data_IF_922457444737
#
_entry.id   IF_922457444737
#
_cell.length_a   1.000
_cell.length_b   1.000
_cell.length_c   1.000
_cell.angle_alpha   90.00
_cell.angle_beta   90.00
_cell.angle_gamma   90.00
#
_symmetry.space_group_name_H-M   'P 1'
#
loop_
_entity.id
_entity.type
_entity.pdbx_description
1 polymer ?
#
# COMPACT_ATOMS: atom_id res chain seq x y z
N UNK A 1 0.84 2.61 24.42
CA UNK A 1 -0.86 1.80 23.60
C UNK A 1 0.30 0.59 23.21
N UNK A 2 -0.83 -0.71 23.41
CA UNK A 2 -0.35 -1.88 22.93
C UNK A 2 -1.47 -2.28 22.33
N UNK A 3 -1.18 -3.57 21.68
CA UNK A 3 -2.26 -4.44 20.80
C UNK A 3 -3.78 -4.88 21.34
N UNK A 4 -3.44 -4.84 22.66
CA UNK A 4 -4.63 -5.32 23.49
C UNK A 4 -5.73 -3.93 23.65
N UNK A 5 -5.18 -2.77 23.25
CA UNK A 5 -5.89 -1.43 23.32
C UNK A 5 -6.78 -1.36 21.94
N UNK A 6 -6.36 -1.96 21.04
CA UNK A 6 -6.80 -1.87 18.97
C UNK A 6 -8.27 -1.97 19.46
N UNK A 7 -8.83 -3.30 19.52
CA UNK A 7 -10.55 -3.12 19.92
C UNK A 7 -11.22 -1.83 19.96
N UNK A 8 -10.63 -1.29 21.07
CA UNK A 8 -11.16 -0.22 21.70
C UNK A 8 -10.98 1.17 20.75
N UNK A 9 -9.42 1.27 20.36
CA UNK A 9 -9.40 2.05 19.35
C UNK A 9 -10.12 2.30 18.12
N UNK A 10 -10.15 0.98 17.47
CA UNK A 10 -11.23 0.72 16.31
C UNK A 10 -12.22 1.34 16.45
N UNK A 11 -12.76 0.36 17.80
CA UNK A 11 -13.80 1.29 17.85
C UNK A 11 -14.13 2.74 17.72
N UNK A 12 -13.60 3.54 18.45
CA UNK A 12 -13.30 4.78 18.78
C UNK A 12 -13.34 5.61 16.84
N UNK A 13 -12.42 5.18 16.36
CA UNK A 13 -11.96 5.16 15.04
C UNK A 13 -13.21 5.54 14.06
N UNK A 14 -13.93 4.23 14.24
CA UNK A 14 -15.10 4.35 13.75
C UNK A 14 -16.21 5.13 13.92
N UNK A 15 -16.39 5.26 15.19
CA UNK A 15 -17.29 6.93 15.73
C UNK A 15 -16.90 7.96 15.56
N UNK A 16 -16.01 7.99 14.89
CA UNK A 16 -15.07 9.25 14.72
C UNK A 16 -14.73 10.08 15.21
N UNK A 17 -14.76 9.48 16.81
CA UNK A 17 -13.86 10.28 18.00
C UNK A 17 -12.14 10.30 17.59
N UNK A 18 -11.51 9.82 16.76
CA UNK A 18 -9.60 10.15 16.54
C UNK A 18 -9.81 10.36 15.24
N UNK A 19 -9.30 12.00 15.63
CA UNK A 19 -9.10 12.74 14.32
C UNK A 19 -7.80 11.89 13.57
N UNK A 20 -8.13 11.84 12.73
CA UNK A 20 -7.36 11.29 11.38
C UNK A 20 -7.92 9.89 11.09
N UNK A 21 -9.28 9.91 11.64
CA UNK A 21 -10.34 8.67 10.70
C UNK A 21 -10.54 9.34 9.59
N UNK A 22 -10.36 8.43 7.96
CA UNK A 22 -11.20 8.87 7.13
C UNK A 22 -12.40 8.70 7.03
N UNK A 23 -12.99 10.07 6.90
CA UNK A 23 -14.82 9.42 6.87
C UNK A 23 -15.30 9.29 5.68
N UNK A 24 -15.55 8.24 4.50
CA UNK A 24 -16.20 7.95 3.36
C UNK A 24 -15.54 6.33 2.42
N UNK A 25 -15.88 5.67 2.92
CA UNK A 25 -15.12 4.36 2.18
C UNK A 25 -14.03 4.06 1.91
N UNK A 26 -12.80 4.72 2.85
CA UNK A 26 -11.98 4.38 3.08
C UNK A 26 -11.96 2.68 3.90
N UNK A 27 -10.71 2.26 3.71
CA UNK A 27 -10.07 1.89 5.00
C UNK A 27 -9.95 2.05 6.11
N UNK A 28 -11.25 1.61 7.14
CA UNK A 28 -10.83 2.43 8.81
C UNK A 28 -9.25 2.31 9.12
N UNK A 29 -8.86 3.08 9.85
CA UNK A 29 -7.74 3.05 10.43
C UNK A 29 -7.28 4.22 11.53
N UNK A 30 -6.53 4.12 12.53
CA UNK A 30 -6.25 5.56 13.83
C UNK A 30 -4.45 5.38 13.22
N UNK A 31 -4.19 6.08 13.65
CA UNK A 31 -2.66 6.14 14.43
C UNK A 31 -2.97 6.32 16.13
N UNK A 32 -1.51 5.38 16.37
CA UNK A 32 -1.01 5.14 17.50
C UNK A 32 1.15 5.18 17.68
N UNK A 33 1.15 5.41 19.15
CA UNK A 33 2.32 5.01 19.25
C UNK A 33 2.50 3.92 20.54
N UNK A 34 3.45 2.93 19.61
CA UNK A 34 3.44 1.50 20.07
C UNK A 34 4.78 1.40 19.78
N UNK A 35 5.22 0.24 21.57
CA UNK A 35 6.85 0.42 21.30
C UNK A 35 7.69 1.31 21.23
N UNK A 36 7.43 2.80 21.46
CA UNK A 36 8.79 3.43 21.07
C UNK A 36 8.82 3.89 19.58
N UNK A 37 7.90 3.40 19.26
CA UNK A 37 7.37 4.30 17.93
C UNK A 37 5.87 4.73 17.22
N UNK A 38 5.79 5.43 16.27
CA UNK A 38 4.65 6.21 15.69
C UNK A 38 3.96 5.21 14.33
N UNK A 39 2.64 4.46 14.52
CA UNK A 39 2.35 3.76 13.58
C UNK A 39 1.29 4.18 12.97
N UNK A 40 0.57 3.84 12.24
CA UNK A 40 -0.85 3.54 11.00
C UNK A 40 -1.10 1.97 11.00
N UNK A 41 -2.16 2.09 12.05
CA UNK A 41 -3.04 0.45 11.89
C UNK A 41 -4.30 0.62 11.46
N UNK A 42 -4.55 0.15 10.05
CA UNK A 42 -5.67 -0.22 9.36
C UNK A 42 -6.39 -1.62 9.58
N UNK A 43 -7.26 -1.90 10.05
CA UNK A 43 -7.84 -2.72 10.56
C UNK A 43 -8.95 -3.51 9.90
N UNK A 44 -9.79 -4.51 9.88
CA UNK A 44 -11.66 -5.10 9.12
C UNK A 44 -11.28 -5.95 10.75
N UNK A 45 -12.45 -6.48 10.86
CA UNK A 45 -13.29 -7.23 11.22
C UNK A 45 -13.42 -8.59 10.39
N UNK A 46 -14.49 -9.51 10.76
CA UNK A 46 -15.22 -10.71 10.28
C UNK A 46 -16.06 -10.83 9.68
N UNK A 47 -17.12 -9.96 10.49
CA UNK A 47 -18.28 -10.04 10.24
C UNK A 47 -19.30 -9.68 9.13
N UNK A 48 -18.82 -9.64 8.50
CA UNK A 48 -19.59 -9.10 6.63
C UNK A 48 -18.59 -10.03 5.72
N UNK A 49 -18.70 -10.19 4.28
CA UNK A 49 -18.27 -10.69 3.48
C UNK A 49 -17.30 -9.64 2.71
N UNK A 50 -17.64 -8.41 3.10
CA UNK A 50 -16.67 -7.08 2.71
C UNK A 50 -15.78 -7.00 3.60
N UNK A 51 -15.87 -7.12 5.16
CA UNK A 51 -14.99 -7.06 6.24
C UNK A 51 -13.73 -8.11 6.20
N UNK A 52 -14.40 -9.43 5.56
CA UNK A 52 -13.55 -10.35 5.40
C UNK A 52 -12.74 -9.99 4.28
N UNK A 53 -13.22 -9.92 3.45
CA UNK A 53 -12.13 -9.02 2.22
C UNK A 53 -10.91 -8.33 2.30
N UNK A 54 -11.41 -7.29 2.99
CA UNK A 54 -10.64 -6.48 3.99
C UNK A 54 -9.74 -7.02 4.42
N UNK A 55 -10.18 -8.07 5.45
CA UNK A 55 -8.68 -8.58 6.20
C UNK A 55 -8.19 -9.40 5.17
N UNK A 56 -8.01 -10.10 3.90
CA UNK A 56 -7.50 -10.37 3.33
C UNK A 56 -6.70 -9.27 2.93
N UNK A 57 -7.07 -8.31 2.41
CA UNK A 57 -6.07 -7.20 1.48
C UNK A 57 -5.07 -6.87 2.47
N UNK A 58 -5.36 -6.63 3.67
CA UNK A 58 -4.80 -6.11 4.72
C UNK A 58 -3.44 -7.00 4.55
N UNK A 59 -3.75 -8.53 4.54
CA UNK A 59 -2.38 -9.32 4.83
C UNK A 59 -2.05 -9.74 3.31
N UNK A 60 -2.28 -9.03 2.30
CA UNK A 60 -1.50 -8.88 1.42
C UNK A 60 -1.05 -7.57 1.30
N UNK A 61 -1.29 -6.50 1.53
CA UNK A 61 -0.45 -5.40 2.21
C UNK A 61 0.82 -5.72 3.07
N UNK A 62 0.85 -6.44 3.56
CA UNK A 62 1.83 -6.88 3.89
C UNK A 62 2.69 -7.77 3.55
N UNK A 63 2.41 -8.71 2.58
CA UNK A 63 3.13 -9.32 1.78
C UNK A 63 3.63 -8.76 0.96
N UNK A 64 2.84 -7.47 -0.07
CA UNK A 64 3.70 -6.46 -1.25
C UNK A 64 4.67 -5.98 -0.43
N UNK A 65 4.87 -5.12 1.12
CA UNK A 65 5.48 -4.67 1.62
C UNK A 65 6.93 -5.70 2.06
N UNK A 66 6.59 -6.81 2.10
CA UNK A 66 7.82 -7.42 2.53
C UNK A 66 8.02 -7.93 1.03
N UNK A 67 7.74 -8.13 0.48
CA UNK A 67 8.34 -8.60 -0.94
C UNK A 67 9.38 -7.04 -1.42
N UNK A 68 8.46 -6.50 -1.59
CA UNK A 68 9.58 -4.77 -1.52
C UNK A 68 10.87 -4.47 -1.18
N UNK A 69 10.52 -4.94 -0.02
CA UNK A 69 11.72 -4.83 1.61
C UNK A 69 12.80 -5.45 0.75
N UNK A 70 12.41 -7.20 0.65
CA UNK A 70 13.36 -8.08 0.49
C UNK A 70 14.36 -7.97 -0.89
N UNK A 71 13.19 -7.28 -1.55
CA UNK A 71 14.24 -6.82 -3.12
C UNK A 71 14.96 -5.88 -3.18
N UNK A 72 15.32 -4.96 -1.93
CA UNK A 72 15.95 -3.74 -1.54
C UNK A 72 14.85 -2.69 -2.36
N UNK A 73 13.70 -2.82 -2.45
CA UNK A 73 12.90 -1.29 -2.95
C UNK A 73 12.44 -1.07 -1.46
N UNK A 74 12.82 0.92 -1.32
CA UNK A 74 12.55 0.71 0.17
C UNK A 74 11.05 0.75 0.29
N UNK A 75 10.51 -0.01 1.43
CA UNK A 75 9.28 0.29 1.57
C UNK A 75 8.76 0.50 3.13
N UNK A 76 7.34 0.64 3.45
CA UNK A 76 7.39 1.04 4.79
C UNK A 76 7.26 -0.41 5.72
N UNK A 77 7.97 -0.51 7.01
CA UNK A 77 7.92 -1.92 7.79
C UNK A 77 6.63 -2.09 8.20
N UNK A 78 6.07 -3.04 8.31
CA UNK A 78 4.62 -3.52 8.89
C UNK A 78 4.62 -4.83 9.39
N UNK A 79 3.02 -5.08 10.11
CA UNK A 79 3.15 -6.77 10.90
C UNK A 79 1.34 -6.57 10.63
N UNK A 80 1.33 -8.02 10.86
CA UNK A 80 0.05 -8.44 10.79
C UNK A 80 -0.06 -9.05 12.36
N UNK A 81 -1.48 -8.03 12.97
CA UNK A 81 -1.68 -8.42 14.50
C UNK A 81 -3.08 -8.73 14.64
N UNK A 82 -3.73 -10.31 14.61
CA UNK A 82 -4.96 -10.10 15.22
C UNK A 82 -5.43 -10.19 16.71
N UNK A 83 -6.08 -9.88 16.90
CA UNK A 83 -6.85 -9.60 18.21
C UNK A 83 -8.25 -8.83 18.44
N UNK A 84 -9.07 -10.18 19.12
CA UNK A 84 -10.41 -10.00 19.34
C UNK A 84 -11.03 -9.81 18.28
N UNK A 85 -11.02 -11.21 17.24
CA UNK A 85 -11.45 -11.09 16.08
C UNK A 85 -11.52 -9.51 14.88
N UNK A 86 -10.54 -9.25 15.39
CA UNK A 86 -9.93 -7.67 14.64
C UNK A 86 -8.69 -8.25 13.83
N UNK A 87 -8.45 -8.17 12.46
CA UNK A 87 -7.04 -8.17 11.80
C UNK A 87 -6.69 -6.74 12.00
N UNK A 88 -5.44 -6.73 11.97
CA UNK A 88 -4.88 -4.76 12.05
C UNK A 88 -3.74 -4.99 11.10
N UNK A 89 -3.42 -4.37 10.14
CA UNK A 89 -2.04 -4.26 9.53
C UNK A 89 -1.38 -2.98 10.00
N UNK A 90 -0.28 -3.05 10.96
CA UNK A 90 0.34 -2.23 11.81
C UNK A 90 1.75 -1.52 10.72
N UNK A 91 1.57 -0.23 10.83
CA UNK A 91 2.46 -0.08 9.61
C UNK A 91 3.35 1.23 10.00
N UNK A 92 4.81 1.05 10.11
CA UNK A 92 5.46 2.03 10.99
C UNK A 92 5.62 3.56 9.95
N UNK A 93 5.66 4.52 11.08
CA UNK A 93 5.04 5.76 10.41
C UNK A 93 6.78 6.25 10.03
N UNK A 94 7.45 6.72 8.56
CA UNK A 94 8.20 7.23 8.44
C UNK A 94 8.85 8.33 8.32
N UNK A 95 7.89 9.08 8.52
CA UNK A 95 7.43 10.41 8.30
C UNK A 95 7.25 10.88 10.12
N UNK A 96 7.67 10.36 10.91
CA UNK A 96 8.15 10.54 12.14
C UNK A 96 9.43 9.94 12.56
N UNK A 97 10.00 11.07 13.67
CA UNK A 97 11.09 10.40 14.21
C UNK A 97 11.15 10.64 15.82
N UNK A 98 11.58 9.43 16.79
CA UNK A 98 11.14 9.41 18.58
C UNK A 98 9.51 9.56 18.65
N UNK A 99 9.50 10.22 20.13
CA UNK A 99 8.24 10.48 20.04
C UNK A 99 7.98 11.88 19.69
N UNK A 100 8.36 12.93 19.86
CA UNK A 100 7.68 14.00 19.22
C UNK A 100 7.99 14.50 17.78
N UNK A 101 9.61 13.75 17.21
CA UNK A 101 9.95 14.22 16.16
C UNK A 101 9.60 14.00 14.99
N UNK A 102 9.40 14.62 13.79
CA UNK A 102 8.66 14.79 12.38
C UNK A 102 9.88 14.59 11.64
N UNK A 103 9.62 14.26 10.13
CA UNK A 103 10.37 14.57 9.10
C UNK A 103 9.13 14.95 8.10
N UNK A 104 10.41 15.99 7.41
CA UNK A 104 8.91 16.55 6.23
C UNK A 104 8.89 15.64 5.18
N UNK A 105 7.46 15.31 4.70
CA UNK A 105 6.97 14.96 3.67
C UNK A 105 6.12 15.33 2.93
N UNK A 106 6.07 15.12 1.43
CA UNK A 106 5.10 15.81 0.66
C UNK A 106 5.00 14.63 -0.28
N UNK A 107 3.42 14.83 -1.20
CA UNK A 107 3.10 13.71 -1.53
C UNK A 107 3.34 14.02 -2.87
N UNK A 108 3.36 13.00 -3.69
CA UNK A 108 3.89 13.34 -5.46
C UNK A 108 2.85 14.32 -6.45
N UNK A 109 1.20 14.16 -5.37
CA UNK A 109 0.48 15.05 -5.94
C UNK A 109 0.40 16.32 -5.48
N UNK A 110 1.22 16.88 -4.08
CA UNK A 110 1.41 17.96 -4.49
C UNK A 110 2.70 18.49 -5.20
N UNK A 111 3.69 17.77 -5.99
CA UNK A 111 4.81 18.66 -6.23
C UNK A 111 4.45 17.60 -7.88
N UNK A 112 3.92 17.37 -8.15
CA UNK A 112 3.88 16.78 -9.63
C UNK A 112 2.66 18.04 -10.60
N UNK A 113 3.19 18.02 -11.69
CA UNK A 113 1.81 18.73 -12.26
C UNK A 113 0.53 18.46 -12.72
N UNK A 114 -0.17 19.67 -12.52
CA UNK A 114 -1.59 19.15 -12.51
C UNK A 114 -2.21 18.90 -14.12
N UNK A 115 -2.28 17.39 -14.89
CA UNK A 115 -2.56 17.04 -15.77
C UNK A 115 -2.95 15.70 -15.76
N UNK A 116 -3.02 15.34 -14.71
CA UNK A 116 -3.03 13.35 -15.18
C UNK A 116 -2.41 12.49 -15.82
N UNK A 117 -1.96 11.16 -15.35
CA UNK A 117 -1.11 10.50 -15.41
C UNK A 117 -0.81 9.15 -14.54
N UNK A 118 0.11 8.57 -14.98
CA UNK A 118 0.72 7.60 -14.11
C UNK A 118 1.92 7.86 -12.91
N UNK A 119 1.96 7.36 -12.11
CA UNK A 119 3.36 7.69 -11.60
C UNK A 119 4.42 7.75 -12.15
N UNK A 120 4.95 6.83 -13.06
CA UNK A 120 5.78 7.47 -14.01
C UNK A 120 6.00 8.19 -14.42
N UNK A 121 4.92 8.81 -15.55
CA UNK A 121 4.75 10.05 -16.09
C UNK A 121 4.73 11.21 -15.20
N UNK A 122 4.38 11.25 -14.24
CA UNK A 122 5.17 12.45 -13.03
C UNK A 122 6.68 12.22 -12.53
N UNK A 123 6.78 10.96 -12.46
CA UNK A 123 8.37 10.81 -12.21
C UNK A 123 9.28 11.29 -13.00
N UNK A 124 8.85 10.78 -14.50
CA UNK A 124 9.75 11.43 -15.79
C UNK A 124 9.59 12.73 -16.04
N UNK A 125 8.45 13.67 -15.27
CA UNK A 125 8.49 15.14 -15.21
C UNK A 125 9.61 15.42 -14.17
N UNK A 126 9.25 15.10 -13.16
CA UNK A 126 10.29 15.31 -12.41
C UNK A 126 12.16 15.23 -11.92
N UNK A 127 11.92 14.24 -13.03
CA UNK A 127 13.54 14.23 -13.50
C UNK A 127 14.11 15.12 -14.18
N UNK A 128 12.92 15.14 -15.46
CA UNK A 128 13.56 15.95 -16.52
C UNK A 128 13.93 17.28 -15.83
N UNK A 129 12.89 17.71 -14.84
CA UNK A 129 13.42 19.21 -14.21
C UNK A 129 14.71 19.18 -12.87
N UNK A 130 14.97 18.01 -13.24
CA UNK A 130 16.25 17.85 -12.34
C UNK A 130 15.88 17.51 -10.89
N UNK A 131 15.08 17.31 -10.69
CA UNK A 131 14.37 17.88 -8.91
C UNK A 131 14.32 16.11 -8.46
N UNK A 132 14.44 15.14 -9.33
CA UNK A 132 14.24 13.80 -8.95
C UNK A 132 15.49 13.26 -9.17
N UNK A 133 16.13 12.50 -8.84
CA UNK A 133 17.62 11.34 -8.92
C UNK A 133 17.19 10.03 -9.89
N UNK A 134 18.17 9.56 -10.72
CA UNK A 134 17.93 8.24 -11.34
C UNK A 134 17.38 7.19 -10.79
N UNK A 135 17.98 6.94 -9.40
CA UNK A 135 17.47 6.06 -8.55
C UNK A 135 15.59 6.19 -8.00
N UNK A 136 15.55 7.74 -7.44
CA UNK A 136 14.24 7.91 -7.32
C UNK A 136 12.97 7.53 -8.67
N UNK A 137 13.40 7.96 -9.99
CA UNK A 137 13.09 7.83 -11.21
C UNK A 137 12.42 6.16 -11.30
N UNK A 138 13.45 5.44 -11.05
CA UNK A 138 13.37 3.91 -11.28
C UNK A 138 12.82 3.40 -10.42
N UNK A 139 12.78 3.86 -9.28
CA UNK A 139 12.21 3.67 -8.19
C UNK A 139 10.60 3.42 -8.08
N UNK A 140 10.61 4.87 -8.16
CA UNK A 140 8.50 5.49 -8.87
C UNK A 140 8.19 4.03 -9.91
N UNK A 141 8.78 4.19 -11.07
CA UNK A 141 8.89 3.34 -11.97
C UNK A 141 8.30 2.03 -11.85
N UNK A 142 9.37 1.19 -11.36
CA UNK A 142 9.17 0.15 -10.62
C UNK A 142 7.76 -0.45 -9.94
N UNK A 143 7.03 0.69 -8.83
CA UNK A 143 6.23 0.81 -7.79
C UNK A 143 5.08 0.55 -8.92
N UNK A 144 4.93 1.51 -10.23
CA UNK A 144 3.65 1.68 -10.76
C UNK A 144 3.95 0.56 -11.45
N UNK A 145 4.64 0.10 -12.52
CA UNK A 145 4.65 -1.59 -13.00
C UNK A 145 4.60 -2.81 -12.08
N UNK A 146 4.92 -2.49 -10.68
CA UNK A 146 4.37 -3.54 -9.47
C UNK A 146 2.86 -3.61 -9.26
N UNK A 147 2.45 -2.22 -8.80
CA UNK A 147 1.05 -2.11 -8.78
C UNK A 147 0.32 -2.23 -9.72
N UNK A 148 0.44 -2.37 -11.21
CA UNK A 148 -0.08 -3.12 -12.37
C UNK A 148 -0.33 -4.51 -12.21
N UNK A 149 0.85 -5.46 -11.91
CA UNK A 149 0.74 -6.64 -11.76
C UNK A 149 -0.03 -7.04 -10.86
N UNK A 150 0.45 -6.93 -9.16
CA UNK A 150 -0.31 -7.32 -8.21
C UNK A 150 -1.89 -6.34 -8.31
N UNK A 151 -2.61 -6.43 -9.52
CA UNK A 151 -3.98 -5.14 -9.72
C UNK A 151 -4.31 -4.43 -8.45
N UNK A 152 -2.87 -3.50 -8.16
CA UNK A 152 -3.57 -2.16 -7.34
C UNK A 152 -3.81 -1.41 -8.60
N UNK A 153 -5.13 -0.87 -8.27
CA UNK A 153 -6.09 -0.13 -9.53
C UNK A 153 -6.11 1.35 -8.42
N UNK A 154 -5.61 1.42 -7.37
CA UNK A 154 -5.55 2.84 -6.18
C UNK A 154 -4.48 3.47 -6.53
N UNK A 155 -3.25 3.61 -7.40
CA UNK A 155 -2.21 4.36 -7.87
C UNK A 155 -2.67 5.73 -8.23
N UNK A 156 -2.62 6.23 -7.09
CA UNK A 156 -3.21 7.91 -7.21
C UNK A 156 -1.73 8.83 -7.09
N UNK A 157 -1.88 9.82 -7.20
CA UNK A 157 -0.52 10.93 -6.81
C UNK A 157 -0.61 11.00 -5.23
N UNK A 158 -1.35 10.60 -4.43
CA UNK A 158 -1.29 10.28 -3.21
C UNK A 158 -0.66 9.10 -2.40
N UNK A 159 -0.36 8.11 -3.28
CA UNK A 159 0.10 7.71 -2.50
C UNK A 159 1.63 6.75 -3.09
N UNK A 160 2.31 7.77 -3.54
CA UNK A 160 3.74 7.95 -3.37
C UNK A 160 4.24 9.54 -2.64
N UNK A 161 5.23 9.04 -1.58
CA UNK A 161 5.53 9.89 -0.91
C UNK A 161 6.81 10.53 -0.90
N UNK A 162 7.50 11.53 -0.91
CA UNK A 162 8.35 12.07 -0.80
C UNK A 162 9.59 12.48 0.12
N UNK A 163 10.40 12.78 0.27
CA UNK A 163 11.14 13.53 1.42
C UNK A 163 12.24 14.85 0.87
N UNK A 164 11.78 16.07 0.83
CA UNK A 164 12.09 16.82 0.37
C UNK A 164 13.98 17.47 0.58
N UNK A 165 15.09 17.48 -0.31
CA UNK A 165 15.98 18.03 -0.07
C UNK A 165 16.84 19.08 -0.34
N UNK A 166 17.81 19.13 -0.45
CA UNK A 166 18.56 20.68 -0.82
C UNK A 166 18.53 20.32 -2.28
N UNK A 167 18.65 19.64 -2.82
CA UNK A 167 18.38 19.36 -4.71
C UNK A 167 17.55 18.63 -4.87
N UNK A 168 15.91 18.58 -4.54
CA UNK A 168 14.89 17.91 -4.76
C UNK A 168 14.27 16.88 -4.02
N UNK A 169 14.28 15.84 -4.41
CA UNK A 169 13.21 15.09 -3.25
C UNK A 169 13.77 13.36 -3.39
N UNK A 170 14.08 12.67 -2.78
CA UNK A 170 14.26 11.57 -2.22
C UNK A 170 12.85 11.01 -1.80
N UNK A 171 12.60 9.67 -2.65
CA UNK A 171 11.34 8.84 -2.92
C UNK A 171 10.83 8.18 -1.28
N UNK A 172 9.99 8.47 -0.41
CA UNK A 172 9.89 7.36 0.80
C UNK A 172 9.84 6.59 0.53
N UNK A 173 9.47 5.42 1.74
CA UNK A 173 9.12 3.89 1.74
C UNK A 173 8.34 4.00 0.83
N UNK A 174 7.54 2.71 0.30
CA UNK A 174 6.41 2.58 -0.62
C UNK A 174 5.23 2.25 0.47
N UNK A 175 4.15 2.55 0.30
CA UNK A 175 3.15 1.98 1.54
C UNK A 175 1.61 1.80 0.37
N UNK A 176 0.85 1.49 0.60
CA UNK A 176 -0.40 1.25 0.11
C UNK A 176 -0.29 0.41 -1.02
N UNK A 177 0.83 -0.63 -0.79
CA UNK A 177 0.42 -1.84 -2.19
C UNK A 177 -0.04 -2.71 -1.78
N UNK A 178 -1.35 -3.05 -2.57
CA UNK A 178 -2.48 -3.80 -2.45
C UNK A 178 -3.47 -3.77 -3.50
N UNK A 179 -3.68 -5.07 -4.09
CA UNK A 179 -4.45 -5.53 -5.27
C UNK A 179 -6.18 -5.00 -4.86
N UNK A 180 -6.43 -3.48 -4.84
CA UNK A 180 -7.43 -2.66 -4.85
C UNK A 180 -8.04 -3.06 -5.76
N UNK A 181 -7.71 -3.61 -6.76
CA UNK A 181 -9.41 -3.68 -7.95
C UNK A 181 -10.24 -5.26 -7.40
N UNK A 182 -9.90 -5.16 -6.24
CA UNK A 182 -10.26 -6.65 -5.59
C UNK A 182 -10.97 -6.23 -4.16
N UNK A 183 -10.65 -4.95 -4.17
CA UNK A 183 -11.62 -3.88 -2.51
C UNK A 183 -13.02 -4.48 -2.96
N UNK A 184 -13.67 -4.03 -1.84
CA UNK A 184 -15.10 -4.56 -1.76
C UNK A 184 -16.03 -2.92 -2.68
N UNK A 185 -16.59 -3.30 -3.70
CA UNK A 185 -16.90 -1.93 -4.29
C UNK A 185 -18.42 -1.17 -2.96
N UNK A 186 -18.70 0.09 -3.43
CA UNK A 186 -20.21 0.59 -2.68
C UNK A 186 -21.12 -0.49 -3.10
N UNK A 187 -20.86 -0.37 -4.43
CA UNK A 187 -22.36 -1.62 -4.76
C UNK A 187 -22.66 -2.76 -3.66
N UNK A 188 -21.31 -3.26 -3.10
CA UNK A 188 -21.44 -4.40 -2.38
C UNK A 188 -21.01 -5.70 -3.09
N UNK A 189 -20.95 -5.53 -4.48
CA UNK A 189 -20.83 -6.82 -5.14
C UNK A 189 -19.29 -6.84 -5.20
N UNK A 190 -18.78 -8.25 -4.76
CA UNK A 190 -17.17 -8.73 -4.81
C UNK A 190 -16.76 -8.95 -6.12
N UNK A 191 -15.67 -9.06 -6.31
CA UNK A 191 -15.09 -9.59 -7.63
C UNK A 191 -14.69 -10.71 -7.44
N UNK A 192 -14.78 -11.92 -7.99
CA UNK A 192 -14.08 -13.09 -6.95
C UNK A 192 -13.25 -13.91 -8.37
N UNK A 193 -13.50 -12.69 -9.45
CA UNK A 193 -12.29 -14.19 -10.65
C UNK A 193 -11.23 -12.87 -11.04
N UNK A 194 -9.82 -13.62 -10.94
CA UNK A 194 -8.78 -12.77 -11.39
C UNK A 194 -9.08 -11.83 -12.54
N UNK A 195 -7.91 -10.73 -12.62
CA UNK A 195 -8.07 -9.67 -13.67
C UNK A 195 -6.96 -10.61 -14.83
N UNK A 196 -7.31 -10.18 -16.03
CA UNK A 196 -5.93 -10.27 -17.12
C UNK A 196 -4.62 -9.79 -16.51
N UNK A 197 -3.67 -9.97 -16.69
CA UNK A 197 -2.34 -9.65 -17.14
C UNK A 197 -2.32 -8.40 -17.30
N UNK A 198 -1.57 -7.47 -16.73
CA UNK A 198 -1.33 -5.93 -17.75
C UNK A 198 -0.82 -5.80 -18.94
N UNK A 199 -0.63 -4.84 -19.52
CA UNK A 199 0.18 -4.66 -20.42
C UNK A 199 1.18 -3.14 -20.11
N UNK A 200 2.37 -3.32 -20.18
CA UNK A 200 3.27 -2.58 -20.01
C UNK A 200 3.02 -0.98 -20.74
N UNK A 201 2.80 0.04 -19.75
CA UNK A 201 3.46 1.40 -20.81
C UNK A 201 4.96 1.88 -21.57
N UNK A 202 4.98 2.73 -22.43
CA UNK A 202 6.25 2.95 -22.49
C UNK A 202 7.12 3.09 -21.85
N UNK A 203 6.96 3.75 -20.91
CA UNK A 203 7.84 4.41 -19.52
C UNK A 203 7.86 3.15 -18.47
N UNK A 204 7.46 1.95 -18.52
CA UNK A 204 8.01 1.08 -17.87
C UNK A 204 8.50 0.02 -18.43
N UNK A 205 8.86 -0.10 -19.92
CA UNK A 205 9.23 -1.44 -20.12
C UNK A 205 10.36 -2.03 -19.70
N UNK A 206 11.39 -0.57 -19.41
CA UNK A 206 13.05 -1.14 -18.86
C UNK A 206 12.81 -1.95 -17.74
N UNK A 207 11.74 -1.61 -16.53
CA UNK A 207 11.86 -2.21 -15.12
C UNK A 207 10.53 -3.40 -15.66
N UNK A 208 9.80 -3.54 -16.14
CA UNK A 208 8.37 -4.67 -16.86
C UNK A 208 8.78 -6.04 -15.85
N UNK A 209 9.83 -6.67 -16.69
CA UNK A 209 10.26 -7.53 -16.41
C UNK A 209 10.64 -8.10 -14.84
N UNK A 210 11.45 -7.04 -14.39
CA UNK A 210 11.50 -7.32 -12.81
C UNK A 210 10.15 -7.02 -12.43
N UNK A 211 9.62 -6.23 -12.55
CA UNK A 211 8.31 -5.74 -12.00
C UNK A 211 7.44 -6.96 -11.74
N UNK A 212 7.17 -7.75 -12.80
CA UNK A 212 6.67 -9.29 -13.16
C UNK A 212 7.42 -10.35 -12.12
N UNK A 213 8.56 -10.32 -12.17
CA UNK A 213 9.31 -11.26 -10.96
C UNK A 213 9.25 -11.04 -9.62
N UNK A 214 8.63 -9.65 -9.00
CA UNK A 214 8.38 -9.41 -8.02
C UNK A 214 6.31 -9.66 -7.48
N UNK A 215 5.84 -9.70 -8.67
CA UNK A 215 4.85 -10.01 -8.32
C UNK A 215 4.19 -11.35 -8.54
N UNK A 216 5.24 -11.98 -9.19
CA UNK A 216 5.36 -13.38 -9.07
C UNK A 216 5.43 -14.02 -7.65
N UNK A 217 6.73 -13.32 -6.80
CA UNK A 217 6.83 -13.80 -5.50
C UNK A 217 6.11 -13.19 -4.91
N UNK A 218 5.06 -12.34 -4.65
CA UNK A 218 3.98 -11.69 -4.18
C UNK A 218 3.05 -12.62 -4.27
N UNK A 219 2.96 -13.41 -5.44
CA UNK A 219 1.43 -14.25 -5.56
C UNK A 219 2.08 -15.59 -4.94
N UNK A 220 2.80 -15.57 -4.91
CA UNK A 220 3.70 -17.32 -4.40
C UNK A 220 3.68 -17.34 -3.03
N UNK A 221 3.50 -16.14 -2.13
CA UNK A 221 4.27 -15.56 -0.83
C UNK A 221 2.40 -15.79 -0.10
N UNK A 222 1.35 -15.36 -1.16
CA UNK A 222 0.11 -14.74 -0.53
C UNK A 222 -0.25 -16.08 -1.19
N UNK A 223 0.00 -17.25 -1.46
CA UNK A 223 -0.67 -18.17 -1.86
C UNK A 223 -0.61 -19.58 -0.50
N UNK A 224 0.72 -18.66 0.30
CA UNK A 224 0.81 -19.41 1.52
C UNK A 224 -0.10 -18.89 2.95
N UNK A 225 -0.87 -17.68 2.70
CA UNK A 225 -1.56 -17.00 3.39
C UNK A 225 -3.18 -17.96 3.92
N UNK A 226 -3.84 -17.58 5.49
CA UNK A 226 -5.09 -17.75 5.39
C UNK A 226 -6.12 -16.64 5.30
N UNK A 227 -6.56 -17.09 3.50
CA UNK A 227 -7.58 -16.40 3.17
C UNK A 227 -8.91 -17.00 2.86
N UNK A 228 -9.85 -16.33 2.53
CA UNK A 228 -11.21 -16.79 2.52
C UNK A 228 -10.90 -17.60 0.83
N UNK A 229 -12.03 -18.37 0.69
CA UNK A 229 -11.75 -19.37 -0.39
C UNK A 229 -11.89 -18.64 -1.80
N UNK A 230 -12.57 -16.97 -1.63
CA UNK A 230 -12.90 -16.60 -2.55
C UNK A 230 -11.21 -15.96 -3.80
N UNK A 231 -10.64 -15.22 -2.17
CA UNK A 231 -9.50 -14.89 -2.60
C UNK A 231 -8.18 -15.80 -2.89
N UNK A 232 -8.73 -17.07 -2.09
CA UNK A 232 -7.64 -18.08 -2.36
C UNK A 232 -7.72 -18.27 -3.76
N UNK A 233 -8.81 -18.44 -4.32
CA UNK A 233 -9.03 -18.74 -5.88
C UNK A 233 -8.10 -17.52 -6.74
N UNK A 234 -8.46 -16.50 -6.55
CA UNK A 234 -7.75 -15.30 -7.45
C UNK A 234 -6.13 -15.23 -7.11
N UNK A 235 -6.18 -15.89 -5.90
CA UNK A 235 -4.61 -15.34 -5.50
C UNK A 235 -3.66 -16.92 -6.34
N UNK A 236 -4.47 -18.07 -6.22
CA UNK A 236 -3.92 -19.20 -7.04
C UNK A 236 -3.78 -18.88 -8.53
N UNK A 237 -5.04 -18.37 -9.20
CA UNK A 237 -4.99 -18.10 -10.53
C UNK A 237 -4.00 -16.70 -10.40
N UNK A 238 -3.52 -16.09 -10.30
CA UNK A 238 -2.19 -14.78 -10.38
C UNK A 238 -1.16 -16.02 -10.15
N UNK A 239 -0.66 -16.56 -9.33
CA UNK A 239 0.50 -17.23 -8.84
C UNK A 239 0.88 -18.23 -10.09
N UNK A 240 -0.53 -18.97 -10.73
CA UNK A 240 0.06 -19.24 -11.52
C UNK A 240 0.20 -19.32 -12.81
N UNK A 241 0.87 -17.76 -12.88
CA UNK A 241 0.84 -16.86 -14.49
C UNK A 241 2.36 -16.87 -14.45
#
# INVERSE_FOLDING_TARGET
VTPQDFPRLSADAIEGEHVGSSAGGEQPKFTAFVDGQHRIVKFATDATDNARRWRDLLALEHVALETLADAGCGSASSEIVDVDGLRCLVIDRFDRIGEMGRRAVVTLAAVAERGGGTWSDAAESLHADGVLGDDGLRQIVLLDAFGAWIANSDRHYHNIALFPTAQGFEVAPAFDQLPMAYAPPASGNLRNAAIPPPRPAVNTLDVWGEAQGLAREFWGRAAGLSLTDSMRSIVKEHAGR
#
